data_IF_713351828306
#
_entry.id   IF_713351828306
#
_cell.length_a   1.000
_cell.length_b   1.000
_cell.length_c   1.000
_cell.angle_alpha   90.00
_cell.angle_beta   90.00
_cell.angle_gamma   90.00
#
_symmetry.space_group_name_H-M   'P 1'
#
loop_
_entity.id
_entity.type
_entity.pdbx_description
1 polymer ?
#
# COMPACT_ATOMS: atom_id res chain seq x y z
N UNK A 1 -21.45 7.20 19.10
CA UNK A 1 -20.14 7.23 17.68
C UNK A 1 -18.87 6.65 18.24
N UNK A 2 -18.47 6.17 17.19
CA UNK A 2 -17.08 5.34 17.67
C UNK A 2 -16.37 6.85 16.76
N UNK A 3 -15.36 7.21 17.98
CA UNK A 3 -14.21 8.47 17.01
C UNK A 3 -13.10 7.60 16.12
N UNK A 4 -12.99 7.51 15.42
CA UNK A 4 -12.38 7.75 13.51
C UNK A 4 -11.35 8.29 13.29
N UNK A 5 -10.03 7.76 13.97
CA UNK A 5 -8.74 8.85 13.92
C UNK A 5 -8.66 8.51 12.34
N UNK A 6 -9.28 9.99 11.59
CA UNK A 6 -8.78 10.37 10.40
C UNK A 6 -6.95 10.03 10.51
N UNK A 7 -6.45 10.03 9.72
CA UNK A 7 -4.97 9.75 9.02
C UNK A 7 -4.66 10.87 8.11
N UNK A 8 -3.55 11.59 7.95
CA UNK A 8 -3.68 12.86 6.82
C UNK A 8 -2.91 11.46 5.62
N UNK A 9 -2.71 11.69 4.61
CA UNK A 9 -1.65 10.99 3.49
C UNK A 9 -0.71 10.90 3.90
N UNK A 10 0.02 9.45 3.28
CA UNK A 10 1.23 9.36 3.97
C UNK A 10 2.31 9.93 3.45
N UNK A 11 1.97 11.03 2.01
CA UNK A 11 3.34 11.63 1.90
C UNK A 11 3.41 12.83 2.80
N UNK A 12 2.28 12.95 3.76
CA UNK A 12 1.99 14.24 4.28
C UNK A 12 2.29 13.76 5.92
N UNK A 13 2.67 12.49 6.09
CA UNK A 13 3.11 12.04 7.37
C UNK A 13 4.64 12.16 7.20
N UNK A 14 4.91 11.79 5.86
CA UNK A 14 6.90 11.72 5.26
C UNK A 14 7.47 12.75 5.56
N UNK A 15 6.34 13.95 4.93
CA UNK A 15 6.74 15.56 5.05
C UNK A 15 7.50 16.28 6.07
N UNK A 16 6.45 14.87 7.34
CA UNK A 16 6.69 15.73 8.25
C UNK A 16 8.12 14.81 9.62
N UNK A 17 8.85 13.71 8.35
CA UNK A 17 9.87 13.15 8.97
C UNK A 17 11.49 13.79 9.04
N UNK A 18 11.90 13.63 9.91
CA UNK A 18 13.40 14.26 9.99
C UNK A 18 14.09 12.98 9.33
N UNK A 19 15.05 13.66 8.72
CA UNK A 19 16.17 12.22 7.82
C UNK A 19 16.66 11.41 8.49
N UNK A 20 16.45 11.15 9.50
CA UNK A 20 17.10 9.95 10.49
C UNK A 20 15.50 8.96 10.70
N UNK A 21 14.46 9.72 11.10
CA UNK A 21 13.24 9.16 11.05
C UNK A 21 12.51 8.41 9.89
N UNK A 22 13.02 8.83 8.69
CA UNK A 22 12.64 8.51 7.45
C UNK A 22 13.66 7.56 7.00
N UNK A 23 14.90 7.55 7.68
CA UNK A 23 15.98 6.88 7.34
C UNK A 23 15.57 5.45 7.90
N UNK A 24 14.82 5.31 9.42
CA UNK A 24 14.33 4.33 10.30
C UNK A 24 13.13 3.61 9.75
N UNK A 25 12.19 4.97 9.42
CA UNK A 25 10.93 4.47 8.65
C UNK A 25 10.76 3.17 7.32
N UNK A 26 12.19 3.50 6.24
CA UNK A 26 12.60 2.50 5.32
C UNK A 26 13.07 1.36 5.99
N UNK A 27 14.03 1.51 6.63
CA UNK A 27 14.64 0.24 7.30
C UNK A 27 13.51 -0.50 7.76
N UNK A 28 12.60 -0.21 8.70
CA UNK A 28 11.78 -0.79 9.35
C UNK A 28 10.44 -1.29 7.98
N UNK A 29 10.11 -0.60 7.06
CA UNK A 29 9.17 -0.87 6.50
C UNK A 29 9.78 -2.21 5.43
N UNK A 30 11.13 -2.23 5.00
CA UNK A 30 12.07 -3.72 4.54
C UNK A 30 11.94 -4.49 5.91
N UNK A 31 11.98 -4.65 7.18
CA UNK A 31 11.90 -5.35 7.82
C UNK A 31 10.81 -6.43 8.10
N UNK A 32 9.63 -5.90 7.73
CA UNK A 32 8.53 -6.07 8.24
C UNK A 32 7.99 -6.99 6.75
N UNK A 33 8.13 -6.83 6.26
CA UNK A 33 7.53 -7.51 4.66
C UNK A 33 8.80 -7.74 3.60
N UNK A 34 9.76 -8.40 3.80
CA UNK A 34 11.16 -8.54 3.31
C UNK A 34 10.88 -9.15 2.38
N UNK A 35 10.39 -10.47 1.91
CA UNK A 35 9.88 -10.78 0.65
C UNK A 35 9.25 -9.83 -0.41
N UNK A 36 8.88 -9.31 0.24
CA UNK A 36 7.06 -8.53 -1.23
C UNK A 36 8.35 -7.15 -1.36
N UNK A 37 8.67 -6.55 -0.19
CA UNK A 37 9.25 -5.08 -0.76
C UNK A 37 10.74 -4.94 -1.04
N UNK A 38 11.59 -5.95 -0.36
CA UNK A 38 12.99 -5.74 -1.28
C UNK A 38 13.54 -5.62 -1.96
N UNK A 39 13.49 -6.62 -3.19
CA UNK A 39 13.50 -6.72 -4.85
C UNK A 39 12.99 -4.99 -5.11
N UNK A 40 12.20 -4.52 -4.40
CA UNK A 40 11.49 -3.61 -5.02
C UNK A 40 12.16 -1.93 -4.98
N UNK A 41 12.85 -2.15 -3.68
CA UNK A 41 13.39 -1.42 -2.97
C UNK A 41 14.69 -1.15 -3.38
N UNK A 42 15.62 -2.23 -3.51
CA UNK A 42 16.78 -2.37 -3.86
C UNK A 42 17.01 -2.12 -5.45
N UNK A 43 16.01 -1.96 -6.76
CA UNK A 43 15.80 -1.50 -8.01
C UNK A 43 15.59 0.18 -7.69
N UNK A 44 14.50 0.13 -6.98
CA UNK A 44 14.47 1.85 -6.35
C UNK A 44 15.73 2.46 -6.49
N UNK A 45 16.66 2.11 -5.20
CA UNK A 45 17.57 2.61 -4.65
C UNK A 45 18.79 2.93 -5.94
N UNK A 46 19.08 1.83 -6.78
CA UNK A 46 19.83 1.39 -7.73
C UNK A 46 19.51 2.86 -8.96
N UNK A 47 18.16 2.97 -8.79
CA UNK A 47 17.63 4.28 -10.10
C UNK A 47 18.14 5.30 -9.17
N UNK A 48 18.00 5.48 -7.79
CA UNK A 48 18.13 6.62 -7.08
C UNK A 48 19.96 7.26 -7.03
N UNK A 49 20.79 6.69 -6.68
CA UNK A 49 21.97 5.92 -6.36
C UNK A 49 22.81 6.33 -7.96
N UNK A 50 21.99 5.80 -9.02
CA UNK A 50 22.73 5.53 -10.10
C UNK A 50 23.24 7.09 -11.08
N UNK A 51 24.30 6.93 -11.76
CA UNK A 51 24.96 7.78 -12.53
C UNK A 51 24.14 8.68 -13.51
N UNK A 52 23.17 7.26 -13.50
CA UNK A 52 22.31 7.85 -15.48
C UNK A 52 20.81 8.44 -14.66
N UNK A 53 20.39 9.76 -15.51
CA UNK A 53 19.41 10.20 -15.39
C UNK A 53 18.29 9.42 -15.11
N UNK A 54 17.43 9.20 -14.30
CA UNK A 54 16.52 8.65 -13.99
C UNK A 54 15.15 8.99 -13.83
N UNK A 55 13.93 8.57 -14.22
CA UNK A 55 12.38 9.06 -14.35
C UNK A 55 12.30 9.69 -12.56
N UNK A 56 12.92 9.07 -11.76
CA UNK A 56 12.83 8.88 -10.44
C UNK A 56 13.03 10.40 -10.00
N UNK A 57 14.49 10.48 -10.17
CA UNK A 57 15.35 11.42 -10.12
C UNK A 57 14.45 13.27 -11.09
N UNK A 58 13.92 13.21 -11.89
CA UNK A 58 13.41 13.99 -12.23
C UNK A 58 11.93 14.48 -12.08
N UNK A 59 11.42 13.55 -10.99
CA UNK A 59 9.93 13.96 -10.77
C UNK A 59 10.21 14.44 -8.74
N UNK A 60 9.12 15.47 -8.54
CA UNK A 60 9.12 15.44 -6.77
C UNK A 60 8.53 14.33 -5.72
N UNK A 61 8.19 13.29 -6.59
CA UNK A 61 8.03 11.97 -5.85
C UNK A 61 6.69 11.11 -6.79
N UNK A 62 6.74 9.91 -6.65
CA UNK A 62 5.36 9.24 -6.80
C UNK A 62 4.24 9.66 -5.78
N UNK A 63 2.89 9.71 -7.28
CA UNK A 63 1.77 10.19 -6.23
C UNK A 63 1.31 9.10 -5.76
N UNK A 64 0.80 9.82 -4.73
CA UNK A 64 0.25 9.24 -3.01
C UNK A 64 -1.06 8.65 -2.76
N UNK A 65 -0.44 7.00 -2.65
CA UNK A 65 -1.69 6.32 -2.71
C UNK A 65 -2.80 6.44 -1.72
N UNK A 66 -2.19 7.09 -0.78
CA UNK A 66 -3.79 7.52 0.71
C UNK A 66 -4.04 8.99 0.30
N UNK A 67 -3.73 9.56 -0.48
CA UNK A 67 -3.81 10.85 -0.54
C UNK A 67 -5.39 10.48 -1.95
N UNK A 68 -6.83 11.14 -0.60
CA UNK A 68 -7.85 10.24 -1.78
C UNK A 68 -8.02 11.56 -3.14
N UNK A 69 -9.00 11.15 -3.59
CA UNK A 69 -9.48 12.09 -4.97
C UNK A 69 -9.53 13.78 -4.49
N UNK A 70 -9.36 14.47 -5.09
CA UNK A 70 -9.66 16.01 -4.79
C UNK A 70 -11.48 16.09 -4.76
N UNK A 71 -11.87 17.20 -3.62
CA UNK A 71 -13.14 17.36 -3.47
C UNK A 71 -13.54 18.03 -4.99
N UNK A 72 -12.62 17.96 -5.90
CA UNK A 72 -14.01 18.80 -7.20
C UNK A 72 -13.21 17.47 -7.93
N UNK A 73 -12.85 16.27 -7.86
CA UNK A 73 -12.75 15.43 -8.42
C UNK A 73 -14.00 14.25 -8.58
N UNK A 74 -14.44 13.93 -9.61
CA UNK A 74 -15.97 13.14 -9.53
C UNK A 74 -15.03 11.42 -9.29
N UNK A 75 -15.28 11.17 -8.22
CA UNK A 75 -15.25 9.71 -8.03
C UNK A 75 -16.25 8.96 -7.72
N UNK A 76 -16.13 7.73 -8.86
CA UNK A 76 -16.53 7.14 -9.06
C UNK A 76 -16.27 5.74 -8.61
N UNK A 77 -17.35 5.39 -7.55
CA UNK A 77 -16.94 4.17 -6.79
C UNK A 77 -17.85 2.85 -7.63
N UNK A 78 -17.01 2.31 -7.98
CA UNK A 78 -17.66 0.68 -8.67
C UNK A 78 -17.10 -0.12 -7.75
N UNK A 79 -18.59 -1.11 -7.55
CA UNK A 79 -18.86 -2.12 -6.80
C UNK A 79 -18.92 -3.13 -7.68
N UNK A 80 -17.91 -3.87 -8.09
CA UNK A 80 -17.61 -5.32 -9.09
C UNK A 80 -19.29 -6.56 -8.05
N UNK A 81 -20.26 -6.52 -8.15
CA UNK A 81 -21.63 -7.04 -7.50
C UNK A 81 -20.91 -8.73 -7.85
N UNK A 82 -20.51 -9.41 -9.02
CA UNK A 82 -20.15 -10.56 -9.13
C UNK A 82 -18.99 -10.95 -8.61
N UNK A 83 -17.88 -10.23 -8.61
CA UNK A 83 -16.55 -10.63 -7.66
C UNK A 83 -16.98 -10.59 -6.42
N UNK A 84 -18.23 -9.56 -5.92
CA UNK A 84 -18.22 -10.00 -4.30
C UNK A 84 -19.27 -10.94 -4.36
N UNK A 85 -20.05 -11.48 -5.23
CA UNK A 85 -20.53 -12.43 -4.92
C UNK A 85 -19.95 -14.04 -4.85
N UNK A 86 -18.62 -13.85 -5.56
CA UNK A 86 -18.12 -15.13 -5.69
C UNK A 86 -17.27 -15.59 -4.37
N UNK A 87 -16.62 -14.21 -4.24
CA UNK A 87 -15.39 -14.22 -2.59
C UNK A 87 -16.32 -14.18 -1.72
N UNK A 88 -17.89 -14.05 -1.51
CA UNK A 88 -19.02 -14.53 -0.33
C UNK A 88 -19.27 -16.05 -0.30
N UNK A 89 -19.29 -16.70 -1.57
CA UNK A 89 -19.16 -17.79 -1.94
C UNK A 89 -18.17 -18.58 -1.56
N UNK A 90 -17.37 -18.36 -2.09
CA UNK A 90 -15.56 -18.82 -1.50
C UNK A 90 -15.52 -18.70 -0.17
N UNK A 91 -16.18 -17.75 0.20
CA UNK A 91 -15.87 -17.80 2.22
C UNK A 91 -16.57 -18.80 3.03
N UNK A 92 -18.36 -18.99 2.64
CA UNK A 92 -19.31 -19.42 3.07
C UNK A 92 -18.54 -21.55 2.39
N UNK A 93 -17.99 -21.26 1.13
CA UNK A 93 -17.38 -23.04 1.39
C UNK A 93 -16.40 -23.65 1.89
N UNK A 94 -15.45 -22.37 2.71
CA UNK A 94 -14.53 -22.65 3.07
C UNK A 94 -14.64 -22.77 4.69
N UNK A 95 -15.64 -21.99 5.13
CA UNK A 95 -16.25 -22.30 6.50
C UNK A 95 -16.94 -22.71 6.69
N UNK A 96 -18.13 -22.92 6.35
CA UNK A 96 -19.39 -24.21 6.26
C UNK A 96 -19.14 -25.29 5.68
N UNK A 97 -18.42 -26.11 4.77
CA UNK A 97 -17.94 -27.20 4.68
C UNK A 97 -17.32 -27.99 5.22
N UNK A 98 -18.14 -29.12 5.86
CA UNK A 98 -17.06 -30.30 6.22
C UNK A 98 -15.79 -30.76 5.81
N UNK A 99 -14.86 -30.36 6.64
CA UNK A 99 -13.38 -30.39 6.66
C UNK A 99 -13.48 -32.02 6.46
N UNK A 100 -12.64 -32.60 5.61
CA UNK A 100 -12.54 -34.15 5.91
C UNK A 100 -11.90 -34.63 6.87
N UNK A 101 -13.08 -35.80 7.64
CA UNK A 101 -12.54 -36.59 9.17
C UNK A 101 -11.75 -37.88 8.41
N UNK A 102 -9.96 -37.09 8.98
CA UNK A 102 -9.56 -38.41 8.95
C UNK A 102 -9.26 -39.18 10.37
N UNK A 103 -10.14 -40.63 10.14
CA UNK A 103 -10.01 -41.71 10.90
C UNK A 103 -8.62 -42.20 11.28
#
# INVERSE_FOLDING_TARGET
PHLVTLRAPVSESLSRLHREQLQKFAQYLISELPQQILPTAQRLLDELLGSQPSAINSVCGAPDPTAGASANDQTSWYLDEKALHDNIKKILIKFCVPAPIVF
#
